data_IF_649691792008
#
_entry.id   IF_649691792008
#
_cell.length_a   1.000
_cell.length_b   1.000
_cell.length_c   1.000
_cell.angle_alpha   90.00
_cell.angle_beta   90.00
_cell.angle_gamma   90.00
#
_symmetry.space_group_name_H-M   'P 1'
#
loop_
_entity.id
_entity.type
_entity.pdbx_description
1 polymer ?
#
# COMPACT_ATOMS: atom_id res chain seq x y z
N UNK A 1 -11.09 14.12 -9.28
CA UNK A 1 -10.48 14.40 -8.10
C UNK A 1 -9.87 13.05 -7.35
N UNK A 2 -8.64 12.57 -7.23
CA UNK A 2 -8.02 11.79 -7.07
C UNK A 2 -8.19 11.32 -4.94
N UNK A 3 -9.56 10.44 -5.34
CA UNK A 3 -9.90 10.27 -4.73
C UNK A 3 -9.28 9.30 -3.66
N UNK A 4 -9.08 9.22 -2.30
CA UNK A 4 -8.24 8.24 -1.57
C UNK A 4 -8.48 6.93 -1.77
N UNK A 5 -9.94 6.71 -1.90
CA UNK A 5 -10.29 5.20 -2.40
C UNK A 5 -9.63 4.56 -3.35
N UNK A 6 -9.47 5.54 -4.14
CA UNK A 6 -8.84 4.65 -5.72
C UNK A 6 -7.29 4.09 -5.00
N UNK A 7 -6.81 5.04 -4.48
CA UNK A 7 -5.35 4.79 -4.05
C UNK A 7 -5.10 3.99 -3.39
N UNK A 8 -6.23 3.64 -2.48
CA UNK A 8 -6.72 2.30 -1.26
C UNK A 8 -6.54 1.12 -2.27
N UNK A 9 -7.24 1.23 -3.16
CA UNK A 9 -7.64 0.00 -3.78
C UNK A 9 -6.60 -0.42 -4.47
N UNK A 10 -5.64 0.42 -5.31
CA UNK A 10 -4.67 0.45 -5.86
C UNK A 10 -3.52 -0.25 -5.12
N UNK A 11 -3.38 0.32 -4.05
CA UNK A 11 -2.32 -0.58 -3.18
C UNK A 11 -2.77 -1.43 -2.35
N UNK A 12 -3.87 -1.80 -2.05
CA UNK A 12 -4.44 -3.31 -2.04
C UNK A 12 -3.83 -4.17 -3.16
N UNK A 13 -4.73 -3.91 -4.61
CA UNK A 13 -4.30 -4.50 -5.54
C UNK A 13 -2.39 -4.88 -5.90
N UNK A 14 -1.49 -3.85 -5.81
CA UNK A 14 -0.45 -4.02 -5.80
C UNK A 14 0.36 -4.63 -4.60
N UNK A 15 -0.17 -4.64 -3.57
CA UNK A 15 -0.04 -5.47 -2.10
C UNK A 15 -0.24 -6.70 -2.51
N UNK A 16 -1.15 -7.23 -2.91
CA UNK A 16 -2.09 -8.50 -2.81
C UNK A 16 -1.43 -8.95 -4.00
N UNK A 17 -0.41 -8.74 -5.14
CA UNK A 17 0.42 -9.38 -5.99
C UNK A 17 1.24 -9.39 -5.28
N UNK A 18 2.11 -8.93 -4.64
CA UNK A 18 3.06 -9.22 -3.35
C UNK A 18 3.26 -10.10 -2.36
N UNK A 19 2.78 -11.13 -2.33
CA UNK A 19 2.75 -12.34 -1.12
C UNK A 19 3.71 -12.26 -0.16
N UNK A 20 5.08 -11.25 -0.64
CA UNK A 20 6.51 -11.51 0.12
C UNK A 20 5.99 -10.05 1.25
N UNK A 21 5.50 -9.04 0.32
CA UNK A 21 5.80 -7.53 0.99
C UNK A 21 6.35 -6.90 -0.27
N UNK A 22 6.12 -5.36 0.40
CA UNK A 22 7.30 -5.00 -1.13
C UNK A 22 8.13 -3.52 -0.11
N UNK A 23 9.29 -3.00 -0.66
CA UNK A 23 9.51 -2.08 -0.10
C UNK A 23 9.32 -0.69 -0.60
N UNK A 24 9.20 0.02 0.15
CA UNK A 24 8.64 1.70 -0.16
C UNK A 24 9.03 2.39 -1.63
N UNK A 25 10.36 1.61 -2.08
CA UNK A 25 10.65 2.16 -3.69
C UNK A 25 9.65 1.15 -3.92
N UNK A 26 10.13 0.07 -4.14
CA UNK A 26 8.46 -1.11 -5.11
C UNK A 26 7.75 -0.71 -5.06
N UNK A 27 7.04 -0.20 -3.92
CA UNK A 27 5.21 0.27 -4.32
C UNK A 27 5.55 0.95 -4.77
N UNK A 28 6.21 2.24 -4.83
CA UNK A 28 6.31 3.46 -5.27
C UNK A 28 6.32 3.63 -7.07
N UNK A 29 7.04 2.34 -7.47
CA UNK A 29 7.53 1.96 -8.84
C UNK A 29 6.30 1.52 -9.45
N UNK A 30 5.99 0.48 -8.64
CA UNK A 30 4.63 -0.34 -9.03
C UNK A 30 3.30 0.55 -9.31
N UNK A 31 3.08 1.31 -8.05
CA UNK A 31 1.86 2.48 -8.01
C UNK A 31 1.96 3.34 -9.35
N UNK A 32 3.32 3.79 -9.53
CA UNK A 32 3.34 4.80 -10.89
C UNK A 32 3.34 4.21 -12.32
N UNK A 33 3.58 2.75 -12.07
CA UNK A 33 3.65 1.66 -13.36
C UNK A 33 2.04 1.16 -13.52
N UNK A 34 1.34 1.35 -12.65
CA UNK A 34 -0.64 0.82 -12.77
C UNK A 34 -1.16 2.15 -12.63
N UNK A 35 -0.91 3.19 -11.96
CA UNK A 35 -1.52 4.77 -12.07
C UNK A 35 -0.78 5.42 -12.85
N UNK A 36 0.07 5.42 -13.63
CA UNK A 36 0.96 6.33 -14.61
C UNK A 36 1.50 7.54 -13.74
N UNK A 37 1.16 7.66 -12.46
CA UNK A 37 1.75 8.75 -11.58
C UNK A 37 2.18 8.39 -10.39
N UNK A 38 2.97 8.83 -9.58
CA UNK A 38 3.57 8.97 -8.11
C UNK A 38 2.06 9.28 -7.36
N UNK A 39 2.06 8.57 -6.15
CA UNK A 39 1.38 9.04 -4.80
C UNK A 39 1.10 10.12 -4.51
N UNK A 40 0.41 11.33 -4.51
CA UNK A 40 0.77 12.66 -4.66
C UNK A 40 0.08 12.87 -2.92
N UNK A 41 1.24 12.62 -2.35
CA UNK A 41 2.03 12.95 -0.84
C UNK A 41 1.16 13.98 -0.15
N UNK A 42 1.10 15.53 -1.60
CA UNK A 42 1.17 16.78 -0.92
C UNK A 42 0.36 17.02 -1.05
N UNK A 43 -0.72 16.42 -1.52
CA UNK A 43 -2.46 16.24 -1.77
C UNK A 43 -3.02 15.89 -0.64
N UNK A 44 -2.34 14.48 0.02
CA UNK A 44 -2.85 13.74 1.33
C UNK A 44 -2.42 14.39 2.50
N UNK A 45 -1.40 15.38 2.34
CA UNK A 45 -0.95 16.02 4.00
C UNK A 45 0.15 15.45 4.48
N UNK A 46 0.68 14.51 3.59
CA UNK A 46 1.78 13.92 4.25
C UNK A 46 3.51 13.94 3.65
N UNK A 47 4.03 14.39 4.72
CA UNK A 47 6.10 14.36 3.76
C UNK A 47 6.30 13.43 3.37
N UNK A 48 5.76 12.20 3.83
CA UNK A 48 6.76 10.90 3.88
C UNK A 48 5.77 9.40 2.91
N UNK A 49 5.75 9.20 2.18
CA UNK A 49 5.22 7.80 2.28
C UNK A 49 4.91 6.89 3.20
N UNK A 50 5.63 7.02 3.51
CA UNK A 50 5.72 6.00 5.28
C UNK A 50 5.01 6.56 5.98
N UNK A 51 4.72 7.79 6.51
CA UNK A 51 3.48 8.53 7.22
C UNK A 51 2.37 8.41 6.61
N UNK A 52 2.32 7.94 5.59
CA UNK A 52 0.78 7.98 4.98
C UNK A 52 0.33 6.81 4.81
N UNK A 53 1.04 5.45 4.26
CA UNK A 53 0.88 4.33 4.95
C UNK A 53 0.61 3.54 6.30
N UNK A 54 1.70 4.38 7.51
CA UNK A 54 1.23 4.15 8.90
C UNK A 54 -0.27 5.01 9.16
N UNK A 55 -0.71 6.08 7.94
CA UNK A 55 -2.01 6.32 8.68
C UNK A 55 -2.75 5.61 7.85
N UNK A 56 -2.70 4.64 7.08
CA UNK A 56 -4.13 3.47 6.43
C UNK A 56 -3.56 2.16 7.00
N UNK A 57 -3.46 1.89 7.79
CA UNK A 57 -3.52 0.42 8.64
C UNK A 57 -4.62 -0.50 8.16
N UNK A 58 -5.76 -0.04 7.20
CA UNK A 58 -6.90 -1.02 6.80
C UNK A 58 -6.46 -1.50 5.52
N UNK A 59 -5.06 -1.20 4.98
CA UNK A 59 -5.00 -1.19 3.33
C UNK A 59 -3.29 -1.93 3.12
N UNK A 60 -2.59 -1.17 4.41
CA UNK A 60 -0.73 -2.07 4.15
C UNK A 60 -0.51 -1.76 5.74
N UNK A 61 0.30 -2.78 5.85
CA UNK A 61 0.41 -2.86 7.08
C UNK A 61 2.18 -2.99 7.17
N UNK A 62 2.70 -2.16 7.81
CA UNK A 62 3.89 -2.47 7.87
C UNK A 62 4.72 -3.10 9.08
N UNK A 63 5.79 -3.72 8.31
CA UNK A 63 6.23 -5.23 9.14
C UNK A 63 7.72 -4.81 9.41
N UNK A 64 8.44 -4.57 9.88
CA UNK A 64 9.70 -4.41 10.29
C UNK A 64 10.63 -6.01 10.71
N UNK A 65 11.16 -6.59 9.33
CA UNK A 65 11.67 -7.89 9.69
C UNK A 65 13.28 -7.41 9.28
N UNK A 66 13.93 -8.14 10.51
CA UNK A 66 15.44 -7.78 10.51
C UNK A 66 16.04 -6.55 9.92
N UNK A 67 15.47 -5.66 10.56
CA UNK A 67 15.95 -4.18 10.23
C UNK A 67 15.26 -3.67 8.76
N UNK A 68 14.70 -4.37 7.97
CA UNK A 68 14.26 -3.86 6.95
C UNK A 68 12.80 -3.68 7.13
N UNK A 69 11.81 -2.78 6.47
CA UNK A 69 10.71 -1.73 6.68
C UNK A 69 9.94 -2.49 5.22
N UNK A 70 9.16 -3.34 5.39
CA UNK A 70 8.26 -4.10 4.44
C UNK A 70 6.60 -4.08 4.50
N UNK A 71 6.61 -3.62 3.35
CA UNK A 71 4.63 -3.35 3.31
C UNK A 71 4.02 -4.19 2.57
N UNK A 72 3.04 -4.41 3.42
CA UNK A 72 2.02 -5.99 3.61
C UNK A 72 0.92 -5.71 3.14
N UNK A 73 0.32 -6.70 2.13
CA UNK A 73 -1.36 -6.09 2.27
C UNK A 73 -1.74 -6.46 3.64
N UNK A 74 -3.05 -5.48 3.66
CA UNK A 74 -3.98 -6.23 5.08
C UNK A 74 -4.82 -6.70 4.26
N UNK A 75 -4.86 -8.08 4.09
CA UNK A 75 -5.93 -9.11 3.72
C UNK A 75 -7.16 -9.37 4.97
N UNK A 76 -7.66 -8.45 4.78
CA UNK A 76 -8.82 -8.66 5.39
C UNK A 76 -9.51 -10.05 5.10
N UNK A 77 -9.26 -11.51 6.32
CA UNK A 77 -9.81 -12.58 5.63
C UNK A 77 -11.66 -12.20 5.81
N UNK A 78 -12.15 -11.98 4.40
CA UNK A 78 -13.12 -12.34 4.72
C UNK A 78 -13.68 -12.73 3.14
N UNK A 79 -13.13 -13.56 2.92
CA UNK A 79 -13.82 -14.79 2.05
C UNK A 79 -13.41 -16.24 2.70
N UNK A 80 -13.91 -16.18 4.09
CA UNK A 80 -14.48 -17.80 4.14
C UNK A 80 -15.39 -18.25 3.72
N UNK A 81 -14.85 -18.26 2.11
CA UNK A 81 -15.73 -19.08 1.51
C UNK A 81 -15.24 -20.14 1.06
N UNK A 82 -15.16 -21.20 2.41
CA UNK A 82 -15.24 -22.38 2.52
C UNK A 82 -15.89 -22.73 3.86
N UNK A 83 -17.24 -23.38 3.31
CA UNK A 83 -17.96 -24.16 3.51
C UNK A 83 -19.07 -24.97 2.99
#
# INVERSE_FOLDING_TARGET
MADTDSIKKLLRSVLQSSKEGVSLSTLQSDYRSLCGDSIPLKKLGYSRLEDYLRSIPSVVHLESHMGEVRLVAVVYFTDLHIM
#
